data_IF_380596687906
#
_entry.id   IF_380596687906
#
_cell.length_a   1.000
_cell.length_b   1.000
_cell.length_c   1.000
_cell.angle_alpha   90.00
_cell.angle_beta   90.00
_cell.angle_gamma   90.00
#
_symmetry.space_group_name_H-M   'P 1'
#
loop_
_entity.id
_entity.type
_entity.pdbx_description
1 polymer ?
#
# COMPACT_ATOMS: atom_id res chain seq x y z
N UNK A 1 29.30 2.38 -5.51
CA UNK A 1 28.00 2.60 -5.75
C UNK A 1 26.80 1.17 -5.98
N UNK A 2 27.66 0.35 -6.95
CA UNK A 2 26.72 -0.66 -7.56
C UNK A 2 26.24 -1.58 -6.24
N UNK A 3 27.49 -2.16 -5.50
CA UNK A 3 26.87 -2.77 -4.35
C UNK A 3 26.32 -2.51 -3.37
N UNK A 4 26.33 -0.98 -3.32
CA UNK A 4 24.99 -0.28 -2.34
C UNK A 4 23.67 0.11 -3.10
N UNK A 5 23.82 -0.25 -4.59
CA UNK A 5 22.54 0.23 -5.33
C UNK A 5 21.72 -1.48 -5.12
N UNK A 6 22.53 -2.65 -5.38
CA UNK A 6 22.22 -3.91 -5.17
C UNK A 6 21.65 -4.05 -3.93
N UNK A 7 22.48 -3.30 -2.79
CA UNK A 7 22.17 -4.29 -1.19
C UNK A 7 20.50 -3.25 -1.12
N UNK A 8 20.41 -2.41 -1.46
CA UNK A 8 18.96 -1.33 -1.40
C UNK A 8 18.38 -2.18 -2.15
N UNK A 9 18.10 -2.99 -3.12
CA UNK A 9 17.67 -3.32 -4.22
C UNK A 9 17.15 -4.72 -3.15
N UNK A 10 17.88 -5.75 -3.23
CA UNK A 10 17.68 -6.41 -2.44
C UNK A 10 16.81 -6.44 -0.81
N UNK A 11 17.33 -5.32 -0.23
CA UNK A 11 16.31 -5.14 1.35
C UNK A 11 15.11 -4.51 0.45
N UNK A 12 14.93 -3.48 -0.45
CA UNK A 12 13.16 -3.40 -0.87
C UNK A 12 12.79 -4.46 -1.04
N UNK A 13 13.35 -5.75 -2.22
CA UNK A 13 12.32 -6.91 -2.35
C UNK A 13 12.18 -7.67 -1.30
N UNK A 14 12.86 -7.39 -0.19
CA UNK A 14 12.92 -8.64 0.69
C UNK A 14 11.55 -7.61 1.95
N UNK A 15 11.63 -6.08 2.01
CA UNK A 15 10.27 -5.45 2.80
C UNK A 15 9.04 -6.01 1.65
N UNK A 16 8.96 -5.79 -0.08
CA UNK A 16 7.70 -6.18 -0.60
C UNK A 16 7.14 -7.37 -0.27
N UNK A 17 8.17 -8.24 -0.45
CA UNK A 17 7.32 -9.75 0.06
C UNK A 17 7.42 -9.60 1.57
N UNK A 18 7.71 -9.57 2.06
CA UNK A 18 7.19 -9.32 4.00
C UNK A 18 5.80 -8.56 4.01
N UNK A 19 6.06 -7.16 3.34
CA UNK A 19 4.49 -6.40 3.14
C UNK A 19 3.39 -7.41 2.76
N UNK A 20 3.68 -8.01 1.37
CA UNK A 20 3.00 -8.91 0.14
C UNK A 20 2.28 -9.89 1.16
N UNK A 21 3.03 -10.41 1.25
CA UNK A 21 3.24 -11.81 2.65
C UNK A 21 2.06 -11.36 3.52
N UNK A 22 2.56 -10.89 4.45
CA UNK A 22 1.15 -9.64 5.31
C UNK A 22 -0.56 -9.77 5.13
N UNK A 23 0.10 -8.58 3.93
CA UNK A 23 -1.47 -8.23 3.19
C UNK A 23 -2.43 -9.42 2.37
N UNK A 24 -1.17 -10.73 1.90
CA UNK A 24 -2.03 -11.92 1.25
C UNK A 24 -2.70 -12.53 2.43
N UNK A 25 -1.93 -12.72 3.83
CA UNK A 25 -2.36 -13.08 5.07
C UNK A 25 -3.67 -12.78 5.65
N UNK A 26 -3.58 -11.66 5.59
CA UNK A 26 -4.94 -10.89 6.05
C UNK A 26 -5.95 -10.60 5.31
N UNK A 27 -5.84 -10.56 3.93
CA UNK A 27 -7.20 -10.98 3.08
C UNK A 27 -7.11 -12.34 2.84
N UNK A 28 -6.47 -13.58 2.96
CA UNK A 28 -6.90 -14.94 2.98
C UNK A 28 -7.88 -15.29 4.46
N UNK A 29 -7.89 -14.25 5.06
CA UNK A 29 -8.16 -14.68 6.58
C UNK A 29 -9.29 -13.63 6.85
N UNK A 30 -9.93 -12.63 6.11
CA UNK A 30 -10.93 -11.70 6.39
C UNK A 30 -12.50 -11.82 6.09
N UNK A 31 -12.05 -13.11 5.13
CA UNK A 31 -13.57 -13.00 5.13
C UNK A 31 -13.16 -14.43 3.51
N UNK A 32 -14.60 -15.12 2.93
CA UNK A 32 -14.67 -16.21 2.54
C UNK A 32 -14.95 -15.42 1.12
N UNK A 33 -13.94 -14.76 -0.09
CA UNK A 33 -14.68 -14.13 -1.16
C UNK A 33 -15.28 -15.35 -2.14
N UNK A 34 -15.65 -16.61 -2.11
CA UNK A 34 -16.56 -17.04 -2.37
C UNK A 34 -17.99 -16.78 -2.13
N UNK A 35 -18.38 -16.19 -0.62
CA UNK A 35 -19.51 -15.47 -0.24
C UNK A 35 -19.77 -14.32 -1.25
N UNK A 36 -18.60 -13.39 -1.17
CA UNK A 36 -18.72 -11.98 -2.25
C UNK A 36 -18.90 -12.38 -3.32
N UNK A 37 -18.30 -13.44 -4.01
CA UNK A 37 -18.51 -13.84 -5.72
C UNK A 37 -19.71 -14.40 -6.02
N UNK A 38 -21.00 -15.66 -5.23
CA UNK A 38 -21.09 -16.17 -5.90
C UNK A 38 -22.82 -15.89 -4.67
N UNK A 39 -23.08 -15.65 -3.81
CA UNK A 39 -24.22 -14.74 -2.88
C UNK A 39 -24.35 -15.96 -1.88
N UNK A 40 -25.13 -15.66 -0.74
CA UNK A 40 -25.37 -16.74 0.33
C UNK A 40 -26.25 -17.35 -0.18
N UNK A 41 -26.80 -17.91 -1.54
CA UNK A 41 -27.74 -18.68 -2.06
C UNK A 41 -26.88 -19.59 -2.85
N UNK A 42 -25.55 -19.53 -2.94
CA UNK A 42 -24.52 -20.55 -3.37
C UNK A 42 -25.19 -22.39 -3.27
N UNK A 43 -25.19 -22.39 -4.11
CA UNK A 43 -24.56 -24.55 -3.62
C UNK A 43 -23.67 -24.51 -3.64
N UNK A 44 -23.42 -25.85 -2.95
CA UNK A 44 -22.26 -26.43 -2.12
C UNK A 44 -21.27 -27.02 -3.34
N UNK A 45 -21.88 -27.04 -4.00
CA UNK A 45 -21.21 -27.85 -5.88
C UNK A 45 -20.42 -26.10 -6.52
N UNK A 46 -21.22 -25.07 -6.68
CA UNK A 46 -20.85 -24.22 -7.28
C UNK A 46 -19.84 -23.66 -6.03
N UNK A 47 -19.51 -23.35 -4.82
CA UNK A 47 -19.19 -22.82 -3.96
C UNK A 47 -17.56 -23.48 -4.16
N UNK A 48 -17.88 -24.99 -4.25
CA UNK A 48 -16.55 -25.94 -4.49
C UNK A 48 -16.05 -25.79 -5.64
N UNK A 49 -16.52 -25.41 -7.32
CA UNK A 49 -15.82 -25.33 -8.19
C UNK A 49 -15.25 -23.76 -8.24
N UNK A 50 -15.74 -22.85 -7.85
CA UNK A 50 -15.14 -21.60 -7.44
C UNK A 50 -13.95 -21.32 -6.57
N UNK A 51 -14.10 -22.23 -5.67
CA UNK A 51 -13.02 -22.74 -4.82
C UNK A 51 -11.72 -23.48 -5.21
N UNK A 52 -11.74 -24.24 -6.14
CA UNK A 52 -10.98 -24.75 -6.84
C UNK A 52 -10.82 -23.87 -8.27
N UNK A 53 -11.00 -23.25 -8.52
CA UNK A 53 -10.65 -21.97 -9.63
C UNK A 53 -9.97 -21.43 -9.43
N UNK A 54 -10.10 -20.35 -7.91
CA UNK A 54 -9.66 -19.79 -7.32
C UNK A 54 -8.04 -20.01 -6.11
N UNK A 55 -7.81 -21.58 -6.63
CA UNK A 55 -6.43 -22.05 -5.94
C UNK A 55 -7.05 -22.04 -4.40
N UNK A 56 -8.17 -21.98 -4.02
CA UNK A 56 -8.01 -22.06 -2.52
C UNK A 56 -7.71 -23.43 -1.69
N UNK A 57 -7.82 -24.28 -2.35
CA UNK A 57 -8.06 -25.74 -1.96
C UNK A 57 -6.15 -25.91 -1.69
N UNK A 58 -5.33 -25.77 -2.58
CA UNK A 58 -3.84 -25.71 -2.74
C UNK A 58 -3.09 -25.10 -1.07
N UNK A 59 -1.92 -25.66 -0.81
CA UNK A 59 -1.35 -25.12 0.45
C UNK A 59 -0.76 -23.35 0.18
N UNK A 60 -1.15 -22.98 1.19
CA UNK A 60 -0.88 -21.45 1.40
C UNK A 60 0.67 -21.36 0.99
N UNK A 61 1.62 -21.73 1.02
CA UNK A 61 2.82 -21.20 -0.05
C UNK A 61 2.42 -21.44 -1.42
N UNK A 62 1.75 -22.10 -2.08
CA UNK A 62 1.64 -22.09 -3.45
C UNK A 62 0.74 -21.36 -4.14
N UNK A 63 0.06 -20.76 -3.27
CA UNK A 63 -0.79 -19.49 -3.83
C UNK A 63 -0.43 -18.53 -3.26
N UNK A 64 0.71 -18.62 -2.43
CA UNK A 64 1.32 -17.15 -1.98
C UNK A 64 2.74 -16.84 -3.57
N UNK A 65 3.30 -18.47 -3.60
CA UNK A 65 3.93 -18.11 -5.16
C UNK A 65 2.99 -17.84 -6.15
N UNK A 66 2.32 -18.11 -6.37
CA UNK A 66 1.34 -17.85 -7.38
C UNK A 66 0.68 -16.56 -7.39
N UNK A 67 0.47 -16.38 -6.65
CA UNK A 67 0.41 -14.62 -6.28
C UNK A 67 1.45 -13.83 -6.66
N UNK A 68 2.46 -13.97 -6.25
CA UNK A 68 3.83 -13.51 -6.66
C UNK A 68 3.98 -13.28 -7.99
N UNK A 69 4.01 -14.57 -8.15
CA UNK A 69 4.30 -15.12 -9.65
C UNK A 69 3.42 -13.89 -10.76
N UNK A 70 1.92 -13.79 -10.84
CA UNK A 70 1.12 -13.04 -11.42
C UNK A 70 1.62 -11.47 -11.26
N UNK A 71 1.86 -11.03 -9.78
CA UNK A 71 1.84 -9.67 -9.71
C UNK A 71 3.61 -9.14 -10.20
N UNK A 72 4.11 -9.94 -10.42
CA UNK A 72 5.46 -9.68 -11.37
C UNK A 72 5.34 -9.49 -12.53
N UNK A 73 4.11 -10.17 -13.11
CA UNK A 73 4.34 -9.91 -14.48
C UNK A 73 3.02 -8.67 -14.57
N UNK A 74 2.86 -8.14 -13.96
CA UNK A 74 1.42 -7.60 -13.82
C UNK A 74 0.11 -7.67 -13.96
N UNK A 75 0.37 -8.98 -13.35
CA UNK A 75 -1.30 -9.79 -13.50
C UNK A 75 -1.59 -9.61 -11.51
N UNK A 76 -2.39 -8.70 -11.38
CA UNK A 76 -2.97 -8.76 -10.07
C UNK A 76 -4.31 -9.46 -10.24
N UNK A 77 -4.75 -10.13 -11.11
CA UNK A 77 -6.27 -10.43 -11.02
C UNK A 77 -7.53 -9.40 -11.05
N UNK A 78 -8.50 -9.88 -10.34
CA UNK A 78 -10.07 -9.21 -10.03
C UNK A 78 -10.12 -8.90 -9.05
N UNK A 79 -10.89 -7.62 -9.03
CA UNK A 79 -11.28 -6.85 -7.55
C UNK A 79 -12.43 -8.15 -7.38
N UNK A 80 -12.65 -8.70 -6.39
CA UNK A 80 -14.13 -9.19 -6.05
C UNK A 80 -14.92 -8.31 -5.29
N UNK A 81 -14.71 -7.25 -5.09
CA UNK A 81 -15.79 -5.51 -4.57
C UNK A 81 -16.27 -5.45 -6.08
N UNK A 82 -15.21 -4.94 -6.66
CA UNK A 82 -16.04 -4.31 -7.99
C UNK A 82 -15.69 -4.91 -9.12
N UNK A 83 -15.61 -6.30 -9.25
CA UNK A 83 -15.64 -7.29 -10.24
C UNK A 83 -14.85 -6.39 -11.74
N UNK A 84 -13.62 -5.80 -11.52
CA UNK A 84 -12.97 -5.20 -12.40
C UNK A 84 -11.56 -5.61 -12.24
N UNK A 85 -10.54 -5.78 -13.43
CA UNK A 85 -9.34 -5.87 -13.38
C UNK A 85 -8.70 -5.13 -12.63
N UNK A 86 -7.48 -5.82 -11.13
CA UNK A 86 -7.15 -4.59 -10.64
C UNK A 86 -6.15 -3.58 -11.14
N UNK A 87 -5.53 -3.77 -12.17
CA UNK A 87 -4.40 -3.05 -12.59
C UNK A 87 -5.33 -1.52 -12.92
N UNK A 88 -6.39 -2.32 -13.43
CA UNK A 88 -6.75 -0.75 -13.90
C UNK A 88 -7.58 0.21 -12.98
N UNK A 89 -7.94 -0.49 -11.82
CA UNK A 89 -8.52 0.36 -10.54
C UNK A 89 -7.19 1.15 -10.18
N UNK A 90 -6.10 0.49 -9.99
CA UNK A 90 -4.71 1.23 -9.18
C UNK A 90 -4.36 2.59 -10.68
N UNK A 91 -4.59 1.96 -12.12
CA UNK A 91 -4.46 3.18 -13.08
C UNK A 91 -5.71 4.20 -13.04
N UNK A 92 -6.50 3.91 -12.83
CA UNK A 92 -7.45 5.25 -12.50
C UNK A 92 -7.22 6.28 -11.74
N UNK A 93 -6.53 5.34 -10.41
CA UNK A 93 -6.46 6.04 -8.77
C UNK A 93 -5.37 6.97 -8.78
N UNK A 94 -4.33 5.86 -9.33
CA UNK A 94 -2.83 6.77 -9.30
C UNK A 94 -2.61 8.10 -10.03
N UNK A 95 -2.57 8.63 -11.17
CA UNK A 95 -2.63 9.94 -11.03
C UNK A 95 -3.16 10.60 -10.33
N UNK A 96 -4.14 11.16 -9.36
CA UNK A 96 -5.02 11.12 -8.06
C UNK A 96 -3.96 11.52 -7.20
N UNK A 97 -3.31 10.29 -6.71
CA UNK A 97 -2.32 10.15 -6.05
C UNK A 97 -0.94 10.83 -5.92
N UNK A 98 -0.52 10.58 -6.90
CA UNK A 98 0.46 11.13 -7.79
C UNK A 98 0.10 12.76 -7.43
N UNK A 99 -0.59 13.11 -7.91
CA UNK A 99 -1.49 15.07 -7.84
C UNK A 99 -0.92 15.76 -6.25
N UNK A 100 -1.83 14.56 -5.64
CA UNK A 100 -1.68 15.19 -3.77
C UNK A 100 -0.38 14.84 -3.49
N UNK A 101 0.38 13.87 -3.90
CA UNK A 101 1.34 13.47 -3.27
C UNK A 101 2.53 14.71 -3.41
N UNK A 102 2.47 14.97 -5.04
CA UNK A 102 3.43 16.23 -5.32
C UNK A 102 3.32 17.57 -4.63
N UNK A 103 1.90 18.04 -4.49
CA UNK A 103 1.28 19.23 -3.81
C UNK A 103 1.70 19.12 -2.42
N UNK A 104 1.39 17.97 -1.98
CA UNK A 104 1.47 18.03 -0.60
C UNK A 104 3.58 18.27 -0.66
N UNK A 105 4.18 17.63 -1.22
CA UNK A 105 5.75 17.38 -0.90
C UNK A 105 6.08 18.59 -1.54
N UNK A 106 5.40 19.43 -2.03
CA UNK A 106 6.28 20.60 -2.74
C UNK A 106 5.79 21.86 -1.73
N UNK A 107 4.16 21.78 -1.04
CA UNK A 107 4.31 22.61 0.22
C UNK A 107 4.81 22.10 1.31
N UNK A 108 5.35 21.01 1.51
CA UNK A 108 6.13 20.54 2.84
C UNK A 108 7.21 21.44 2.61
N UNK A 109 7.89 20.85 1.06
CA UNK A 109 9.53 21.62 1.00
C UNK A 109 9.35 22.67 0.76
N UNK A 110 8.84 23.78 0.35
CA UNK A 110 8.60 25.20 0.38
C UNK A 110 8.43 25.87 1.59
N UNK A 111 7.69 25.58 2.35
CA UNK A 111 7.14 25.49 3.46
C UNK A 111 8.02 25.17 5.13
N UNK A 112 8.23 24.02 4.75
CA UNK A 112 9.11 23.81 5.63
C UNK A 112 10.62 24.22 5.72
N UNK A 113 11.10 24.94 4.83
CA UNK A 113 12.42 24.96 4.38
C UNK A 113 12.21 26.38 4.73
N UNK A 114 11.49 27.43 4.63
CA UNK A 114 11.37 29.02 4.50
C UNK A 114 11.05 28.87 5.94
N UNK A 115 10.05 28.35 6.86
CA UNK A 115 9.93 28.10 8.03
C UNK A 115 10.99 27.84 8.65
N UNK A 116 11.58 26.71 8.61
CA UNK A 116 12.80 26.06 9.03
C UNK A 116 14.28 27.11 8.90
N UNK A 117 14.25 27.94 8.29
CA UNK A 117 15.25 28.68 7.78
C UNK A 117 15.12 29.84 8.54
N UNK A 118 13.82 30.36 8.62
CA UNK A 118 13.11 31.38 9.77
C UNK A 118 13.83 31.30 11.27
N UNK A 119 13.55 30.44 11.75
CA UNK A 119 13.41 29.53 12.82
C UNK A 119 15.22 29.16 13.52
N UNK A 120 15.72 29.08 12.33
CA UNK A 120 17.23 28.91 12.53
C UNK A 120 17.80 30.33 12.90
N UNK A 121 17.47 31.22 12.20
CA UNK A 121 17.65 32.23 12.58
C UNK A 121 17.64 33.28 13.18
N UNK A 122 16.42 33.08 13.73
CA UNK A 122 15.69 33.98 15.01
C UNK A 122 14.90 33.31 15.88
N UNK A 123 15.76 32.15 16.56
CA UNK A 123 15.61 31.68 17.44
C UNK A 123 14.87 31.63 18.61
N UNK A 124 14.98 32.89 19.42
CA UNK A 124 14.36 32.94 20.49
C UNK A 124 12.91 33.99 20.08
N UNK A 125 12.38 34.20 19.26
CA UNK A 125 11.04 34.63 18.79
C UNK A 125 10.17 33.92 19.36
N UNK A 126 8.65 34.45 19.77
CA UNK A 126 7.51 33.94 19.33
C UNK A 126 7.07 33.35 18.31
N UNK A 127 7.27 33.37 17.44
CA UNK A 127 6.77 33.03 16.19
C UNK A 127 7.54 31.86 15.58
N UNK A 128 8.71 31.34 16.31
CA UNK A 128 9.82 30.43 15.99
C UNK A 128 9.51 29.35 17.01
N UNK A 129 9.13 29.52 18.38
CA UNK A 129 8.14 28.81 19.33
C UNK A 129 7.23 28.01 19.23
N UNK A 130 6.59 29.29 18.16
CA UNK A 130 4.88 28.67 18.10
C UNK A 130 5.25 27.59 16.55
N UNK A 131 5.78 27.62 15.67
CA UNK A 131 6.58 26.67 14.19
C UNK A 131 6.97 25.38 15.19
N UNK A 132 8.23 25.94 16.19
CA UNK A 132 8.68 24.30 16.54
C UNK A 132 7.20 23.31 17.22
N UNK A 133 6.63 24.01 18.54
CA UNK A 133 5.88 23.63 18.87
C UNK A 133 4.77 22.87 17.86
N UNK A 134 4.10 23.67 16.98
CA UNK A 134 3.51 23.02 16.04
C UNK A 134 4.24 21.70 14.99
N UNK A 135 4.89 21.85 14.74
CA UNK A 135 5.78 20.76 14.32
C UNK A 135 5.77 19.49 14.87
N UNK A 136 6.39 19.99 16.25
CA UNK A 136 6.30 18.91 17.12
C UNK A 136 5.08 17.90 17.21
N UNK A 137 4.40 18.68 17.46
CA UNK A 137 2.58 17.95 17.61
C UNK A 137 2.73 17.40 16.46
N UNK A 138 2.42 17.51 14.92
CA UNK A 138 2.09 17.37 13.61
C UNK A 138 3.11 16.40 13.66
N UNK A 139 4.48 16.05 13.83
CA UNK A 139 5.51 14.30 14.05
C UNK A 139 4.98 13.69 15.03
N UNK A 140 4.41 14.16 16.08
CA UNK A 140 3.96 13.12 16.93
C UNK A 140 2.30 12.45 16.75
N UNK A 141 1.83 13.22 16.08
CA UNK A 141 0.70 12.38 15.43
C UNK A 141 0.96 11.69 15.18
N UNK A 142 0.07 10.23 15.02
CA UNK A 142 -0.19 9.23 14.45
C UNK A 142 -1.15 9.39 12.41
N UNK A 143 -0.47 9.20 11.65
CA UNK A 143 -0.41 9.48 10.12
C UNK A 143 -2.21 8.53 9.81
N UNK A 144 -2.46 7.78 10.71
CA UNK A 144 -3.65 6.80 10.71
C UNK A 144 -4.95 7.23 11.04
#
# INVERSE_FOLDING_TARGET
MLAHLLRRLGQSVLVLLAVSFISFMVFRHLGDPTISLLGDDATLAERQAVTAELGFDQPVPVQYLRYVSHAVRGDFGISYRLKRPVIEVIGERLPATLELAFVAALLAVVGGVALGVYTAIQRDGLLSRTVMAVSLVGVSLPTF
#
